data_IF_497237658014
#
_entry.id   IF_497237658014
#
_cell.length_a   1.000
_cell.length_b   1.000
_cell.length_c   1.000
_cell.angle_alpha   90.00
_cell.angle_beta   90.00
_cell.angle_gamma   90.00
#
_symmetry.space_group_name_H-M   'P 1'
#
loop_
_entity.id
_entity.type
_entity.pdbx_description
1 polymer ?
#
# COMPACT_ATOMS: atom_id res chain seq x y z
N UNK A 1 -41.99 -9.53 18.61
CA UNK A 1 -42.25 -9.34 17.31
C UNK A 1 -40.93 -9.29 16.04
N UNK A 2 -41.24 -10.29 15.45
CA UNK A 2 -40.12 -10.69 14.81
C UNK A 2 -39.76 -9.40 13.78
N UNK A 3 -37.83 -8.92 13.66
CA UNK A 3 -37.43 -7.96 12.85
C UNK A 3 -37.52 -8.29 11.31
N UNK A 4 -38.10 -7.63 10.29
CA UNK A 4 -38.43 -7.98 8.91
C UNK A 4 -37.39 -8.49 8.37
N UNK A 5 -37.16 -9.35 8.05
CA UNK A 5 -35.65 -10.24 7.60
C UNK A 5 -35.91 -9.38 6.44
N UNK A 6 -34.26 -8.58 6.39
CA UNK A 6 -33.50 -7.32 5.54
C UNK A 6 -33.05 -8.19 3.98
N UNK A 7 -34.22 -9.21 3.23
CA UNK A 7 -33.99 -9.17 2.18
C UNK A 7 -35.47 -9.00 1.12
N UNK A 8 -35.68 -8.91 -0.17
CA UNK A 8 -36.29 -8.62 -1.17
C UNK A 8 -36.35 -9.59 -2.29
N UNK A 9 -36.94 -10.10 -2.46
CA UNK A 9 -36.87 -11.12 -4.16
C UNK A 9 -37.67 -10.23 -5.11
N UNK A 10 -36.66 -10.49 -5.99
CA UNK A 10 -36.93 -9.53 -7.18
C UNK A 10 -36.46 -9.96 -8.27
N UNK A 11 -37.02 -10.28 -9.71
CA UNK A 11 -36.75 -10.11 -10.75
C UNK A 11 -35.45 -9.25 -11.32
N UNK A 12 -34.56 -9.78 -11.46
CA UNK A 12 -33.82 -8.86 -12.13
C UNK A 12 -32.79 -10.15 -13.10
N UNK A 13 -31.89 -8.77 -14.46
CA UNK A 13 -31.73 -9.27 -15.91
C UNK A 13 -30.18 -10.04 -15.38
N UNK A 14 -30.42 -11.15 -15.60
CA UNK A 14 -28.81 -12.12 -15.96
C UNK A 14 -27.56 -10.55 -15.76
N UNK A 15 -27.36 -10.40 -17.21
CA UNK A 15 -27.16 -9.06 -17.48
C UNK A 15 -26.87 -7.72 -16.34
N UNK A 16 -27.38 -7.40 -15.53
CA UNK A 16 -27.36 -6.44 -14.47
C UNK A 16 -26.67 -7.17 -12.94
N UNK A 17 -26.09 -8.37 -13.43
CA UNK A 17 -25.80 -9.09 -12.26
C UNK A 17 -23.77 -9.13 -12.33
N UNK A 18 -23.50 -8.32 -11.28
CA UNK A 18 -21.92 -8.32 -11.54
C UNK A 18 -21.09 -8.91 -10.64
N UNK A 19 -20.41 -10.23 -11.07
CA UNK A 19 -19.50 -10.80 -10.44
C UNK A 19 -18.21 -9.83 -9.29
N UNK A 20 -17.99 -9.85 -7.96
CA UNK A 20 -16.83 -9.23 -7.67
C UNK A 20 -15.69 -9.87 -7.74
N UNK A 21 -14.71 -9.43 -6.84
CA UNK A 21 -13.29 -10.28 -6.83
C UNK A 21 -13.97 -11.18 -5.48
N UNK A 22 -13.77 -12.19 -6.89
CA UNK A 22 -13.63 -13.88 -5.39
C UNK A 22 -12.63 -14.54 -5.45
N UNK A 23 -12.58 -15.26 -4.06
CA UNK A 23 -10.88 -15.68 -3.74
C UNK A 23 -11.35 -17.38 -4.01
N UNK A 24 -11.98 -17.91 -4.49
CA UNK A 24 -12.54 -18.83 -5.42
C UNK A 24 -13.18 -18.76 -6.56
N UNK A 25 -11.90 -19.30 -7.70
CA UNK A 25 -11.99 -19.21 -9.09
C UNK A 25 -12.43 -20.79 -9.33
N UNK A 26 -12.58 -21.84 -8.33
CA UNK A 26 -12.59 -23.08 -9.41
C UNK A 26 -14.59 -23.71 -9.15
N UNK A 27 -15.32 -23.16 -10.02
CA UNK A 27 -16.67 -23.60 -9.74
C UNK A 27 -16.82 -24.94 -9.44
N UNK A 28 -15.95 -25.73 -10.20
CA UNK A 28 -16.46 -27.37 -10.03
C UNK A 28 -17.08 -27.68 -11.79
N UNK A 29 -17.92 -28.65 -11.42
CA UNK A 29 -18.48 -29.41 -12.79
C UNK A 29 -20.15 -28.41 -12.70
N UNK A 30 -19.98 -27.13 -13.67
CA UNK A 30 -21.32 -26.45 -14.12
C UNK A 30 -22.68 -27.02 -14.93
N UNK A 31 -21.84 -28.15 -15.98
CA UNK A 31 -22.65 -28.79 -16.96
C UNK A 31 -24.04 -29.17 -16.39
N UNK A 32 -23.54 -30.39 -15.33
CA UNK A 32 -24.15 -30.91 -14.32
C UNK A 32 -25.41 -30.29 -13.87
N UNK A 33 -24.65 -28.98 -12.88
CA UNK A 33 -25.69 -28.34 -12.38
C UNK A 33 -26.46 -27.46 -13.36
N UNK A 34 -26.48 -27.40 -14.21
CA UNK A 34 -26.97 -26.61 -15.46
C UNK A 34 -28.09 -27.37 -16.07
N UNK A 35 -27.98 -29.13 -16.30
CA UNK A 35 -28.83 -29.62 -16.32
C UNK A 35 -30.31 -30.31 -15.53
N UNK A 36 -29.79 -30.01 -13.72
CA UNK A 36 -30.16 -29.82 -12.72
C UNK A 36 -31.09 -28.94 -13.19
N UNK A 37 -31.14 -27.64 -13.21
CA UNK A 37 -31.50 -26.65 -12.93
C UNK A 37 -32.48 -26.28 -14.40
N UNK A 38 -32.04 -27.09 -15.32
CA UNK A 38 -32.71 -26.84 -16.66
C UNK A 38 -34.47 -27.95 -16.22
N UNK A 39 -33.98 -29.29 -15.20
CA UNK A 39 -35.04 -30.39 -15.22
C UNK A 39 -35.86 -28.93 -13.47
N UNK A 40 -35.36 -28.98 -12.54
CA UNK A 40 -36.28 -28.78 -11.64
C UNK A 40 -36.53 -27.70 -11.26
N UNK A 41 -35.38 -26.53 -11.94
CA UNK A 41 -35.82 -24.86 -12.14
C UNK A 41 -34.64 -24.42 -10.88
N UNK A 42 -34.67 -23.53 -10.74
CA UNK A 42 -33.73 -22.86 -9.61
C UNK A 42 -34.21 -23.04 -8.00
N UNK A 43 -33.96 -23.84 -7.63
CA UNK A 43 -34.32 -24.48 -6.10
C UNK A 43 -34.00 -23.16 -5.26
N UNK A 44 -32.69 -22.82 -5.03
CA UNK A 44 -32.20 -21.69 -4.39
C UNK A 44 -31.61 -20.71 -4.73
N UNK A 45 -32.96 -19.36 -4.66
CA UNK A 45 -32.31 -17.96 -5.37
C UNK A 45 -31.09 -17.32 -5.34
N UNK A 46 -30.41 -16.53 -5.99
CA UNK A 46 -29.40 -16.37 -5.94
C UNK A 46 -29.64 -14.87 -4.98
N UNK A 47 -27.86 -14.25 -4.30
CA UNK A 47 -28.06 -13.71 -3.55
C UNK A 47 -27.25 -12.41 -4.09
N UNK A 48 -27.69 -11.00 -4.08
CA UNK A 48 -27.15 -9.94 -4.54
C UNK A 48 -27.48 -9.03 -3.93
N UNK A 49 -26.78 -7.43 -4.10
CA UNK A 49 -26.78 -6.31 -3.85
C UNK A 49 -27.84 -5.16 -4.52
N UNK A 50 -28.33 -4.36 -3.58
CA UNK A 50 -29.01 -3.06 -4.40
C UNK A 50 -28.31 -3.03 -5.42
N UNK A 51 -27.29 -2.58 -5.58
CA UNK A 51 -26.31 -2.29 -6.91
C UNK A 51 -26.36 -3.50 -8.07
N UNK A 52 -26.25 -4.47 -7.55
CA UNK A 52 -26.84 -5.39 -8.63
C UNK A 52 -25.31 -6.24 -8.22
N UNK A 53 -24.48 -6.41 -7.20
CA UNK A 53 -23.43 -7.17 -7.07
C UNK A 53 -23.59 -8.62 -6.56
N UNK A 54 -22.93 -9.38 -7.26
CA UNK A 54 -23.06 -11.04 -6.42
C UNK A 54 -22.82 -11.11 -5.26
N UNK A 55 -23.39 -11.41 -4.34
CA UNK A 55 -23.21 -11.56 -2.84
C UNK A 55 -22.59 -13.32 -3.08
N UNK A 56 -23.93 -14.20 -2.82
CA UNK A 56 -23.74 -16.20 -3.13
C UNK A 56 -24.50 -16.55 -4.13
N UNK A 57 -24.30 -17.53 -4.49
CA UNK A 57 -24.71 -18.09 -5.85
C UNK A 57 -23.83 -17.93 -7.16
N UNK A 58 -22.72 -18.23 -7.11
CA UNK A 58 -21.72 -17.74 -8.27
C UNK A 58 -21.80 -18.93 -9.15
N UNK A 59 -21.92 -20.43 -8.85
CA UNK A 59 -22.22 -21.21 -9.71
C UNK A 59 -23.51 -21.36 -9.86
N UNK A 60 -24.53 -21.34 -9.22
CA UNK A 60 -26.01 -21.13 -9.95
C UNK A 60 -25.58 -20.05 -11.27
N UNK A 61 -24.97 -18.70 -10.97
CA UNK A 61 -25.23 -17.76 -11.72
C UNK A 61 -24.66 -18.05 -12.96
N UNK A 62 -23.19 -19.05 -13.20
CA UNK A 62 -22.60 -19.03 -14.20
C UNK A 62 -23.50 -20.25 -15.32
N UNK A 63 -23.77 -21.24 -14.07
CA UNK A 63 -24.82 -22.24 -14.75
C UNK A 63 -26.36 -22.05 -15.85
N UNK A 64 -26.84 -20.54 -15.01
CA UNK A 64 -27.52 -19.98 -15.28
C UNK A 64 -27.73 -19.08 -16.77
N UNK A 65 -26.25 -18.38 -16.65
CA UNK A 65 -25.32 -17.88 -17.95
C UNK A 65 -25.44 -18.69 -18.70
N UNK A 66 -25.18 -20.10 -18.61
CA UNK A 66 -24.88 -21.07 -19.84
C UNK A 66 -26.16 -21.73 -20.28
N UNK A 67 -27.37 -21.72 -19.72
CA UNK A 67 -29.06 -22.07 -20.12
C UNK A 67 -29.24 -20.37 -20.70
N UNK A 68 -28.32 -19.86 -21.05
CA UNK A 68 -28.54 -18.34 -21.75
C UNK A 68 -30.18 -17.87 -21.05
N UNK A 69 -30.83 -18.28 -19.92
CA UNK A 69 -31.67 -17.27 -19.16
C UNK A 69 -31.37 -15.82 -19.02
N UNK A 70 -32.24 -15.16 -19.74
CA UNK A 70 -32.70 -13.40 -19.41
C UNK A 70 -32.25 -13.00 -18.28
N UNK A 71 -33.60 -13.43 -17.49
CA UNK A 71 -33.92 -13.14 -15.93
C UNK A 71 -33.78 -14.13 -15.09
N UNK A 72 -33.62 -14.03 -13.76
CA UNK A 72 -33.68 -14.57 -12.26
C UNK A 72 -34.14 -13.97 -11.32
N UNK A 73 -34.99 -15.22 -10.62
CA UNK A 73 -35.04 -14.36 -9.38
C UNK A 73 -34.05 -14.45 -8.51
N UNK A 74 -33.72 -13.26 -7.98
CA UNK A 74 -32.70 -13.22 -6.64
C UNK A 74 -33.24 -12.71 -5.41
N UNK A 75 -32.21 -12.63 -4.44
CA UNK A 75 -32.90 -11.61 -3.16
C UNK A 75 -31.79 -11.21 -2.97
N UNK A 76 -32.56 -9.47 -2.64
CA UNK A 76 -32.35 -8.42 -2.13
C UNK A 76 -31.50 -7.66 -1.44
N UNK A 77 -30.61 -7.69 -0.49
CA UNK A 77 -30.12 -7.29 0.74
C UNK A 77 -30.03 -6.26 0.80
N UNK A 78 -30.77 -5.51 1.96
CA UNK A 78 -30.47 -3.80 1.35
C UNK A 78 -29.88 -3.46 2.82
N UNK A 79 -29.23 -4.72 3.86
CA UNK A 79 -28.11 -3.73 4.87
C UNK A 79 -26.69 -4.60 4.44
N UNK A 80 -26.78 -4.58 3.07
CA UNK A 80 -24.80 -4.85 2.71
C UNK A 80 -24.80 -4.09 1.76
N UNK A 81 -24.50 -2.65 2.08
CA UNK A 81 -23.98 -1.49 1.25
C UNK A 81 -22.55 -1.72 1.04
N UNK A 82 -22.07 -2.19 1.74
CA UNK A 82 -20.17 -1.85 1.94
C UNK A 82 -19.66 -3.28 1.41
N UNK A 83 -18.19 -3.30 1.47
CA UNK A 83 -17.26 -4.38 0.42
C UNK A 83 -17.30 -5.69 1.94
N UNK A 84 -17.45 -4.86 3.05
CA UNK A 84 -17.15 -6.04 4.03
C UNK A 84 -18.33 -6.37 4.41
N UNK A 85 -19.33 -6.21 3.97
CA UNK A 85 -20.77 -6.74 3.99
C UNK A 85 -21.32 -8.23 3.37
N UNK A 86 -20.50 -7.29 1.91
CA UNK A 86 -20.24 -8.61 0.83
C UNK A 86 -19.77 -9.99 1.12
N UNK A 87 -18.24 -10.01 1.53
CA UNK A 87 -17.67 -10.48 2.14
C UNK A 87 -17.90 -11.49 3.15
N UNK A 88 -18.92 -11.23 4.27
CA UNK A 88 -19.44 -11.70 5.59
C UNK A 88 -20.51 -12.70 4.62
N UNK A 89 -21.10 -12.24 3.76
CA UNK A 89 -22.30 -12.87 3.22
C UNK A 89 -22.07 -14.26 2.36
N UNK A 90 -20.80 -13.79 1.66
CA UNK A 90 -20.00 -15.23 1.23
C UNK A 90 -19.76 -15.87 2.15
N UNK A 91 -19.01 -15.87 3.20
CA UNK A 91 -18.70 -16.36 4.17
C UNK A 91 -19.53 -17.89 5.00
N UNK A 92 -21.13 -16.93 4.93
CA UNK A 92 -22.44 -17.84 5.25
C UNK A 92 -22.57 -18.48 4.69
N UNK A 93 -22.84 -18.23 3.00
CA UNK A 93 -22.88 -19.75 2.20
C UNK A 93 -22.18 -19.95 2.08
N UNK A 94 -20.85 -19.95 2.54
CA UNK A 94 -19.63 -21.10 2.73
C UNK A 94 -19.45 -22.12 3.94
N UNK A 95 -20.21 -21.48 4.95
CA UNK A 95 -19.98 -22.78 6.34
C UNK A 95 -20.51 -23.95 5.65
N UNK A 96 -21.03 -24.87 4.88
CA UNK A 96 -21.49 -25.97 3.99
C UNK A 96 -20.69 -26.42 3.15
N UNK A 97 -19.59 -26.14 2.73
CA UNK A 97 -18.74 -26.63 1.82
C UNK A 97 -17.11 -26.61 2.66
N UNK A 98 -16.22 -27.45 1.65
CA UNK A 98 -15.04 -27.96 2.33
C UNK A 98 -13.95 -27.05 2.56
N UNK A 99 -13.56 -27.04 3.99
CA UNK A 99 -12.52 -26.61 4.54
C UNK A 99 -11.55 -25.58 4.28
N UNK A 100 -11.68 -23.81 4.49
CA UNK A 100 -10.58 -23.65 3.57
C UNK A 100 -9.19 -24.29 4.11
N UNK A 101 -8.26 -24.01 3.23
CA UNK A 101 -6.92 -24.24 3.40
C UNK A 101 -6.66 -23.10 4.40
N UNK A 102 -5.30 -23.20 5.10
CA UNK A 102 -4.50 -22.50 6.01
C UNK A 102 -4.23 -20.82 5.22
N UNK A 103 -3.64 -21.47 4.65
CA UNK A 103 -2.97 -20.50 3.10
C UNK A 103 -4.10 -19.22 2.88
N UNK A 104 -5.53 -19.85 2.36
CA UNK A 104 -6.65 -19.23 2.20
C UNK A 104 -7.38 -18.76 3.48
N UNK A 105 -7.73 -19.23 4.38
CA UNK A 105 -8.07 -18.62 5.50
C UNK A 105 -7.35 -17.52 5.95
N UNK A 106 -5.83 -17.22 6.24
CA UNK A 106 -5.07 -16.26 6.63
C UNK A 106 -4.97 -14.90 5.39
N UNK A 107 -5.59 -15.40 3.78
CA UNK A 107 -5.94 -14.50 2.94
C UNK A 107 -7.01 -13.84 3.34
N UNK A 108 -8.25 -14.39 3.17
CA UNK A 108 -9.40 -13.87 4.09
C UNK A 108 -9.43 -12.82 5.22
N UNK A 109 -8.48 -13.48 6.41
CA UNK A 109 -8.60 -13.00 7.77
C UNK A 109 -7.87 -11.18 7.10
N UNK A 110 -6.70 -11.63 6.15
CA UNK A 110 -6.24 -10.28 5.72
C UNK A 110 -6.92 -9.14 5.34
N UNK A 111 -8.06 -9.61 4.84
CA UNK A 111 -8.65 -8.60 4.09
C UNK A 111 -9.77 -8.35 5.00
N UNK A 112 -10.51 -9.18 5.77
CA UNK A 112 -11.30 -8.66 6.52
C UNK A 112 -11.19 -7.69 7.94
N UNK A 113 -9.55 -8.25 8.35
CA UNK A 113 -9.01 -7.53 9.34
C UNK A 113 -8.57 -5.65 9.01
N UNK A 114 -8.04 -5.51 7.56
CA UNK A 114 -8.02 -4.12 7.20
C UNK A 114 -9.58 -3.58 6.42
N UNK A 115 -10.48 -4.57 6.01
CA UNK A 115 -11.78 -3.63 6.02
C UNK A 115 -12.84 -3.09 7.16
N UNK A 116 -12.24 -4.04 8.76
CA UNK A 116 -12.26 -3.46 9.64
C UNK A 116 -12.36 -2.56 10.42
N UNK A 117 -10.91 -2.60 10.46
CA UNK A 117 -9.96 -1.24 11.07
C UNK A 117 -10.22 -0.16 10.07
N UNK A 118 -10.78 0.15 8.80
CA UNK A 118 -11.40 1.45 7.91
C UNK A 118 -12.22 1.89 8.59
N UNK A 119 -13.63 0.20 8.62
CA UNK A 119 -14.76 0.63 9.21
C UNK A 119 -14.44 1.24 11.37
N UNK A 120 -13.26 0.91 12.04
CA UNK A 120 -13.33 1.26 12.83
C UNK A 120 -13.02 2.43 12.91
N UNK A 121 -11.99 3.28 11.77
CA UNK A 121 -11.74 4.33 11.97
C UNK A 121 -12.77 5.32 11.21
N UNK A 122 -13.53 4.97 10.48
CA UNK A 122 -14.86 5.92 10.19
C UNK A 122 -15.78 5.97 11.31
N UNK A 123 -15.67 4.76 12.13
CA UNK A 123 -16.62 4.67 13.21
C UNK A 123 -16.15 6.17 14.30
N UNK A 124 -14.45 5.98 14.34
CA UNK A 124 -13.85 6.93 15.16
C UNK A 124 -14.25 7.76 15.28
N UNK A 125 -13.72 8.34 13.79
CA UNK A 125 -13.90 9.73 13.28
C UNK A 125 -14.99 10.07 13.37
N UNK A 126 -16.15 9.45 13.02
CA UNK A 126 -17.77 10.18 13.26
C UNK A 126 -18.03 10.49 14.83
N UNK A 127 -17.38 9.90 15.83
CA UNK A 127 -17.35 10.09 17.14
C UNK A 127 -16.50 11.01 17.56
N UNK A 128 -15.34 11.69 16.93
CA UNK A 128 -14.67 13.03 17.18
C UNK A 128 -14.74 14.34 17.22
N UNK A 129 -14.66 15.14 18.06
CA UNK A 129 -14.97 16.65 17.95
C UNK A 129 -14.80 17.08 17.04
N UNK A 130 -15.20 18.21 15.70
CA UNK A 130 -14.97 18.40 15.23
C UNK A 130 -15.63 20.00 14.70
N UNK A 131 -15.23 20.69 13.26
CA UNK A 131 -16.04 21.84 13.42
C UNK A 131 -17.16 21.33 12.53
N UNK A 132 -17.45 20.45 11.78
CA UNK A 132 -17.75 19.64 11.19
C UNK A 132 -19.11 18.84 11.85
N UNK A 133 -18.66 18.36 12.87
CA UNK A 133 -19.44 17.52 14.47
C UNK A 133 -19.67 18.08 15.41
N UNK A 134 -20.03 18.92 15.46
CA UNK A 134 -20.33 19.94 16.79
C UNK A 134 -21.71 19.65 17.29
N UNK A 135 -22.14 18.67 18.56
CA UNK A 135 -23.42 18.55 19.18
C UNK A 135 -23.64 19.85 19.39
N UNK A 136 -25.22 20.26 18.91
CA UNK A 136 -25.94 21.19 19.16
C UNK A 136 -26.19 21.34 20.23
N UNK A 137 -25.77 22.78 21.00
CA UNK A 137 -26.21 23.25 22.32
C UNK A 137 -27.65 22.72 22.56
N UNK A 138 -28.28 22.30 23.70
CA UNK A 138 -29.23 21.76 24.56
C UNK A 138 -30.01 20.54 24.43
N UNK A 139 -29.82 19.54 25.08
CA UNK A 139 -30.32 18.29 25.12
C UNK A 139 -30.29 17.05 25.85
N UNK A 140 -30.81 17.16 27.10
CA UNK A 140 -30.20 16.18 28.17
C UNK A 140 -30.87 14.55 27.70
N UNK A 141 -30.12 13.90 27.58
CA UNK A 141 -30.06 12.48 27.53
C UNK A 141 -29.97 11.72 26.41
N UNK A 142 -29.71 10.29 26.15
CA UNK A 142 -28.68 9.47 27.00
C UNK A 142 -27.50 9.16 26.02
N UNK A 143 -26.65 8.94 26.29
CA UNK A 143 -25.16 8.53 25.76
C UNK A 143 -25.66 7.86 23.79
N UNK A 144 -25.06 7.78 23.02
CA UNK A 144 -24.92 7.11 22.14
C UNK A 144 -25.58 5.56 22.07
N UNK A 145 -26.36 4.80 22.00
CA UNK A 145 -26.45 3.28 22.17
C UNK A 145 -25.42 2.85 21.79
N UNK A 146 -24.37 1.85 22.43
CA UNK A 146 -23.52 1.15 21.95
C UNK A 146 -23.05 0.69 20.94
N UNK A 147 -22.21 0.76 20.08
CA UNK A 147 -22.21 0.59 18.46
C UNK A 147 -22.45 -0.58 18.55
N UNK A 148 -23.79 -1.23 18.04
CA UNK A 148 -24.92 -2.39 17.64
C UNK A 148 -23.52 -3.77 16.74
N UNK A 149 -21.93 -3.23 16.91
CA UNK A 149 -20.92 -3.98 16.46
C UNK A 149 -20.22 -5.09 17.52
N UNK A 150 -19.74 -6.40 16.96
CA UNK A 150 -18.78 -7.41 18.32
C UNK A 150 -18.38 -6.26 18.92
N UNK A 151 -17.59 -6.82 19.86
CA UNK A 151 -16.93 -6.17 20.71
C UNK A 151 -15.54 -7.18 20.86
N UNK A 152 -14.61 -5.77 20.48
CA UNK A 152 -12.88 -7.04 21.05
C UNK A 152 -12.33 -6.19 19.74
N UNK A 153 -10.93 -6.46 19.92
CA UNK A 153 -9.90 -5.56 19.22
C UNK A 153 -10.77 -6.06 17.31
N UNK A 154 -10.49 -5.60 16.58
CA UNK A 154 -10.56 -5.74 14.96
C UNK A 154 -9.50 -7.23 14.32
N UNK A 155 -8.49 -7.37 14.79
CA UNK A 155 -7.61 -9.17 14.58
C UNK A 155 -8.74 -9.58 15.34
N UNK A 156 -9.59 -9.78 16.26
CA UNK A 156 -9.58 -10.74 16.46
C UNK A 156 -11.23 -11.11 16.67
N UNK A 157 -12.06 -9.85 15.69
CA UNK A 157 -13.06 -10.01 15.24
C UNK A 157 -12.95 -10.90 13.96
N UNK A 158 -11.82 -10.33 12.94
CA UNK A 158 -11.60 -11.03 12.19
C UNK A 158 -11.50 -12.38 11.73
N UNK A 159 -10.67 -12.58 12.45
CA UNK A 159 -10.13 -14.20 12.85
C UNK A 159 -11.55 -15.00 13.20
N UNK A 160 -12.83 -14.36 14.21
CA UNK A 160 -13.93 -14.93 14.49
C UNK A 160 -14.92 -15.44 13.63
N UNK A 161 -14.51 -14.26 12.52
CA UNK A 161 -15.55 -14.13 11.02
C UNK A 161 -14.71 -15.25 10.19
N UNK A 162 -13.88 -16.14 10.46
CA UNK A 162 -13.57 -17.19 9.50
C UNK A 162 -13.91 -18.32 10.05
N UNK A 163 -14.96 -19.22 9.28
CA UNK A 163 -15.63 -20.64 10.13
C UNK A 163 -14.43 -21.76 10.05
N UNK A 164 -14.03 -22.01 11.43
CA UNK A 164 -13.00 -23.43 11.62
C UNK A 164 -12.04 -22.65 11.34
N UNK A 165 -11.37 -21.63 11.23
CA UNK A 165 -10.12 -20.49 10.81
C UNK A 165 -9.58 -20.84 12.32
N UNK A 166 -8.08 -20.67 12.02
CA UNK A 166 -7.08 -20.81 13.37
C UNK A 166 -6.91 -19.32 14.03
N UNK A 167 -6.60 -19.51 15.49
CA UNK A 167 -6.55 -17.58 15.53
C UNK A 167 -5.91 -16.82 15.00
N UNK A 168 -5.97 -15.57 15.27
CA UNK A 168 -5.47 -14.61 15.00
C UNK A 168 -4.29 -14.66 14.82
N UNK A 169 -3.28 -15.44 15.90
CA UNK A 169 -1.84 -15.12 16.04
C UNK A 169 -1.20 -16.00 15.34
N UNK A 170 -2.38 -17.70 14.53
CA UNK A 170 -1.92 -18.48 13.50
C UNK A 170 -2.28 -17.83 12.37
N UNK A 171 -2.96 -17.03 12.12
CA UNK A 171 -3.28 -16.45 10.72
C UNK A 171 -2.40 -15.59 10.49
N UNK A 172 -1.65 -14.58 11.67
CA UNK A 172 -0.85 -13.65 10.80
C UNK A 172 0.61 -13.93 11.47
N UNK A 173 1.05 -15.09 11.81
CA UNK A 173 2.42 -16.51 11.92
C UNK A 173 1.87 -16.77 9.83
N UNK A 174 1.11 -17.29 9.54
CA UNK A 174 0.96 -17.25 8.26
C UNK A 174 1.26 -16.53 7.20
N UNK A 175 0.66 -15.39 7.38
CA UNK A 175 0.86 -13.78 6.65
C UNK A 175 2.19 -13.51 6.83
N UNK A 176 3.19 -13.81 7.78
CA UNK A 176 4.36 -13.68 7.80
C UNK A 176 5.62 -14.64 6.82
N UNK A 177 5.12 -15.78 6.51
CA UNK A 177 5.50 -16.51 6.08
C UNK A 177 5.14 -16.29 4.20
N UNK A 178 3.71 -16.00 3.89
CA UNK A 178 3.47 -15.46 2.94
C UNK A 178 4.28 -14.24 2.35
N UNK A 179 4.61 -13.47 3.39
CA UNK A 179 5.23 -12.21 2.93
C UNK A 179 6.82 -12.09 2.73
N UNK A 180 7.66 -13.22 3.54
CA UNK A 180 8.39 -14.01 3.05
C UNK A 180 8.83 -14.35 1.71
N UNK A 181 8.05 -15.02 1.55
CA UNK A 181 7.63 -15.78 0.26
C UNK A 181 7.52 -15.14 -0.93
N UNK A 182 6.96 -13.83 -0.97
CA UNK A 182 6.89 -12.80 -1.82
C UNK A 182 7.33 -11.76 -2.14
N UNK A 183 8.25 -11.84 -0.94
CA UNK A 183 9.57 -10.47 -0.68
C UNK A 183 10.36 -10.52 -2.18
N UNK A 184 10.67 -9.62 -3.02
CA UNK A 184 11.80 -9.95 -4.00
C UNK A 184 13.05 -9.17 -3.44
N UNK A 185 13.58 -8.65 -2.01
CA UNK A 185 14.83 -8.65 -1.48
C UNK A 185 15.20 -10.10 -0.57
N UNK A 186 14.56 -11.18 -0.61
CA UNK A 186 14.91 -11.97 0.34
C UNK A 186 15.31 -13.03 -0.75
N UNK A 187 16.45 -13.64 -0.06
CA UNK A 187 17.23 -14.68 -1.49
C UNK A 187 16.23 -15.78 -1.55
N UNK A 188 16.38 -15.75 -3.17
CA UNK A 188 15.80 -16.92 -4.07
C UNK A 188 15.38 -18.27 -3.29
N UNK A 189 16.32 -18.89 -2.66
CA UNK A 189 16.23 -20.16 -2.14
C UNK A 189 15.49 -19.93 -0.62
N UNK A 190 15.41 -18.87 0.13
CA UNK A 190 14.50 -18.73 1.09
C UNK A 190 13.24 -18.73 0.74
N UNK A 191 13.00 -18.06 0.08
CA UNK A 191 11.60 -17.50 -0.77
C UNK A 191 10.83 -19.18 -0.79
N UNK A 192 11.82 -19.73 -1.99
CA UNK A 192 11.48 -21.21 -2.08
C UNK A 192 11.04 -22.21 -1.27
N UNK A 193 11.76 -22.03 -0.11
CA UNK A 193 11.40 -23.14 1.33
C UNK A 193 10.57 -22.86 1.74
N UNK A 194 10.37 -21.16 1.71
CA UNK A 194 8.66 -20.73 2.89
C UNK A 194 7.72 -20.92 1.61
N UNK A 195 7.72 -20.95 0.51
CA UNK A 195 6.46 -21.65 -0.44
C UNK A 195 6.47 -23.11 -0.24
N UNK A 196 7.49 -23.86 -0.11
CA UNK A 196 7.23 -25.20 -0.13
C UNK A 196 6.53 -25.84 1.84
N UNK A 197 7.49 -25.45 2.31
CA UNK A 197 6.79 -25.32 4.11
C UNK A 197 4.97 -24.24 3.92
N UNK A 198 4.75 -23.28 3.51
CA UNK A 198 3.12 -22.81 3.15
C UNK A 198 2.58 -24.13 2.62
N UNK A 199 3.00 -24.69 1.74
CA UNK A 199 2.32 -25.65 1.18
C UNK A 199 2.29 -27.17 2.04
N UNK A 200 3.30 -27.82 3.30
CA UNK A 200 3.00 -28.06 4.20
C UNK A 200 1.96 -27.96 5.28
N UNK A 201 1.78 -26.38 5.19
CA UNK A 201 0.78 -26.15 6.22
C UNK A 201 -0.63 -26.35 5.70
N UNK A 202 -0.81 -26.08 4.59
CA UNK A 202 -2.13 -26.46 3.68
C UNK A 202 -2.49 -27.65 3.60
N UNK A 203 -1.16 -28.77 3.78
CA UNK A 203 -1.17 -30.04 3.66
C UNK A 203 -1.76 -30.64 5.66
N UNK A 204 -2.04 -29.25 6.43
CA UNK A 204 -2.15 -30.25 7.69
C UNK A 204 -0.67 -29.97 8.61
N UNK A 205 0.50 -29.31 8.46
CA UNK A 205 1.84 -29.21 8.93
C UNK A 205 1.43 -28.50 10.33
N UNK A 206 2.06 -28.35 11.66
CA UNK A 206 2.10 -27.53 12.66
C UNK A 206 2.54 -25.93 12.36
N UNK A 207 2.06 -24.89 12.11
CA UNK A 207 2.43 -23.46 11.57
C UNK A 207 3.17 -23.07 12.51
N UNK A 208 3.80 -23.37 13.79
CA UNK A 208 4.19 -22.39 14.77
C UNK A 208 5.71 -23.05 14.77
N UNK A 209 6.48 -24.23 14.83
CA UNK A 209 7.77 -24.77 14.30
C UNK A 209 8.33 -24.02 13.05
N UNK A 210 7.28 -24.23 12.18
CA UNK A 210 7.53 -23.72 10.71
C UNK A 210 8.03 -21.80 10.86
N UNK A 211 7.14 -21.46 11.52
CA UNK A 211 6.94 -20.06 11.40
C UNK A 211 8.77 -19.34 12.57
N UNK A 212 8.87 -20.53 13.89
CA UNK A 212 9.86 -19.91 14.37
C UNK A 212 11.39 -20.14 13.67
N UNK A 213 11.28 -21.49 12.82
CA UNK A 213 12.71 -21.45 11.93
C UNK A 213 12.75 -20.71 10.80
N UNK A 214 11.65 -20.48 10.44
CA UNK A 214 11.55 -18.84 9.50
C UNK A 214 12.08 -17.71 9.83
N UNK A 215 11.59 -17.85 10.59
CA UNK A 215 12.05 -16.23 11.30
C UNK A 215 13.30 -16.52 12.05
N UNK A 216 13.96 -17.38 12.39
CA UNK A 216 15.25 -17.68 12.96
C UNK A 216 16.48 -17.59 11.74
N UNK A 217 16.18 -17.73 10.81
CA UNK A 217 16.87 -18.28 9.19
C UNK A 217 16.36 -16.66 8.88
N UNK A 218 15.33 -15.57 8.49
CA UNK A 218 15.13 -14.12 8.51
C UNK A 218 15.68 -12.91 9.19
N UNK A 219 15.80 -13.33 10.74
CA UNK A 219 16.55 -12.48 11.74
C UNK A 219 17.86 -12.95 11.31
N UNK A 220 18.67 -14.29 11.48
CA UNK A 220 20.01 -14.36 10.84
C UNK A 220 20.45 -13.62 9.77
N UNK A 221 19.48 -13.95 8.70
CA UNK A 221 20.26 -13.38 7.30
C UNK A 221 20.04 -11.94 7.36
N UNK A 222 19.24 -11.00 8.26
CA UNK A 222 19.23 -9.98 8.55
C UNK A 222 20.18 -9.46 9.15
N UNK A 223 20.34 -9.85 10.50
CA UNK A 223 21.86 -9.54 10.82
C UNK A 223 23.08 -9.35 10.48
N UNK A 224 23.45 -10.59 9.65
CA UNK A 224 24.50 -10.83 8.34
C UNK A 224 24.31 -9.50 7.20
N UNK A 225 23.54 -8.93 6.92
CA UNK A 225 23.18 -8.01 5.60
C UNK A 225 23.54 -6.77 6.81
N UNK A 226 22.86 -6.28 8.18
CA UNK A 226 23.71 -5.30 8.78
C UNK A 226 25.32 -5.16 8.87
N UNK A 227 25.74 -6.61 9.15
CA UNK A 227 27.18 -6.33 9.51
C UNK A 227 27.84 -6.33 8.23
N UNK A 228 27.54 -6.93 7.17
CA UNK A 228 28.49 -6.90 5.92
C UNK A 228 28.06 -5.76 5.65
N UNK A 229 27.19 -4.62 5.49
CA UNK A 229 26.78 -3.31 5.34
C UNK A 229 27.50 -2.49 6.19
N UNK A 230 27.71 -2.78 7.40
CA UNK A 230 28.80 -1.94 7.83
C UNK A 230 29.90 -2.32 7.58
N UNK A 231 30.74 -3.49 7.46
CA UNK A 231 32.05 -3.86 7.26
C UNK A 231 32.23 -3.20 5.72
N UNK A 232 31.35 -3.12 4.61
CA UNK A 232 31.49 -1.93 3.62
C UNK A 232 31.71 -0.72 3.82
N UNK A 233 31.03 -0.66 4.72
CA UNK A 233 31.11 1.04 4.96
C UNK A 233 32.50 1.57 5.83
N UNK A 234 32.99 0.64 6.82
CA UNK A 234 34.22 0.89 7.45
C UNK A 234 35.08 0.17 6.40
N UNK A 235 34.99 -0.16 5.09
CA UNK A 235 36.27 -0.20 3.69
C UNK A 235 35.90 0.58 3.08
N UNK A 236 35.10 1.34 3.01
CA UNK A 236 34.95 2.49 2.45
C UNK A 236 35.93 3.66 2.40
N UNK A 237 35.02 3.82 4.17
CA UNK A 237 35.83 4.62 5.27
C UNK A 237 37.22 4.63 5.06
N UNK A 238 37.93 2.94 4.93
CA UNK A 238 39.64 2.78 5.16
C UNK A 238 40.04 3.24 4.13
N UNK A 239 39.52 2.23 2.92
CA UNK A 239 39.91 3.51 1.33
C UNK A 239 39.86 4.96 1.08
N UNK A 240 39.23 5.12 1.11
CA UNK A 240 39.01 7.14 1.54
C UNK A 240 40.24 7.39 2.89
N UNK A 241 40.25 6.66 3.56
CA UNK A 241 41.54 7.33 4.76
C UNK A 241 43.03 7.21 4.11
N UNK A 242 43.31 5.57 3.31
CA UNK A 242 44.55 5.34 3.10
C UNK A 242 44.44 6.10 1.71
N UNK A 243 43.65 6.60 0.88
CA UNK A 243 43.66 7.26 0.04
C UNK A 243 44.74 8.04 0.29
N UNK A 244 44.94 9.18 1.28
CA UNK A 244 45.54 10.15 1.61
C UNK A 244 47.05 9.91 2.02
N UNK A 245 47.61 8.62 1.54
CA UNK A 245 49.31 8.17 1.75
C UNK A 245 50.02 8.10 0.49
N UNK A 246 49.13 7.86 -0.28
CA UNK A 246 49.59 8.46 -1.81
C UNK A 246 50.00 9.49 -2.10
N UNK A 247 50.54 11.01 -1.41
CA UNK A 247 50.52 11.77 -1.91
C UNK A 247 50.41 12.65 -2.92
N UNK A 248 48.96 13.57 -2.87
CA UNK A 248 49.02 14.12 -2.95
C UNK A 248 48.60 15.57 -1.52
N UNK A 249 49.20 16.64 -1.95
CA UNK A 249 49.20 17.31 -0.12
C UNK A 249 47.82 17.60 0.13
N UNK A 250 47.41 17.44 0.69
CA UNK A 250 46.16 17.75 1.54
C UNK A 250 45.77 19.23 1.40
N UNK A 251 44.73 19.94 0.81
CA UNK A 251 44.60 21.05 0.51
C UNK A 251 43.38 20.98 2.11
N UNK A 252 44.04 22.03 3.04
CA UNK A 252 42.99 22.00 3.94
C UNK A 252 41.17 22.27 4.00
N UNK A 253 40.49 21.47 4.42
CA UNK A 253 39.18 21.55 4.37
C UNK A 253 39.38 23.14 5.29
N UNK A 254 39.19 24.38 4.74
CA UNK A 254 38.84 25.38 5.83
C UNK A 254 37.51 25.65 6.85
N UNK A 255 37.69 25.32 7.73
CA UNK A 255 36.72 25.75 8.91
C UNK A 255 36.26 27.12 8.15
N UNK A 256 35.11 27.12 8.17
CA UNK A 256 34.08 28.39 7.81
C UNK A 256 34.12 29.28 9.03
N UNK A 257 35.58 29.47 9.92
CA UNK A 257 35.46 30.49 11.21
C UNK A 257 36.51 31.70 10.65
N UNK A 258 36.34 32.63 10.29
CA UNK A 258 37.11 34.11 10.17
C UNK A 258 38.01 33.90 8.78
N UNK A 259 37.44 34.83 7.77
CA UNK A 259 38.23 35.74 7.26
C UNK A 259 39.03 35.45 5.91
N UNK A 260 38.56 34.20 5.64
CA UNK A 260 39.40 33.64 4.25
C UNK A 260 38.35 34.13 2.74
N UNK A 261 39.48 34.66 1.85
CA UNK A 261 38.59 34.75 0.25
C UNK A 261 37.80 33.74 -0.25
N UNK A 262 36.63 33.62 -0.37
CA UNK A 262 35.96 33.11 -1.25
C UNK A 262 36.47 31.73 -2.20
N UNK A 263 37.25 30.64 -1.58
CA UNK A 263 37.73 29.55 -2.61
C UNK A 263 36.63 29.28 -3.93
N UNK A 264 37.06 29.31 -5.20
CA UNK A 264 36.58 29.06 -6.10
C UNK A 264 36.45 27.64 -6.47
N UNK A 265 35.38 26.62 -6.61
CA UNK A 265 35.35 25.52 -6.95
C UNK A 265 35.24 24.99 -8.19
N UNK A 266 35.81 23.82 -8.69
CA UNK A 266 35.60 23.72 -10.06
C UNK A 266 34.42 23.49 -10.71
N UNK A 267 34.26 23.78 -12.44
CA UNK A 267 33.01 23.89 -12.58
C UNK A 267 32.80 22.63 -12.64
N UNK A 268 33.26 21.21 -12.44
CA UNK A 268 32.49 19.96 -12.38
C UNK A 268 31.89 20.22 -11.14
N UNK A 269 32.38 20.37 -9.82
CA UNK A 269 31.58 20.49 -8.44
C UNK A 269 30.07 21.12 -9.24
N UNK A 270 30.03 22.46 -9.44
CA UNK A 270 28.89 23.11 -9.87
C UNK A 270 27.82 22.44 -10.17
N UNK A 271 28.22 21.88 -11.03
CA UNK A 271 27.45 20.66 -11.94
C UNK A 271 26.78 19.82 -11.28
N UNK A 272 27.70 19.38 -10.56
CA UNK A 272 26.75 18.08 -9.43
C UNK A 272 26.42 18.53 -8.32
N UNK A 273 26.29 19.67 -7.61
CA UNK A 273 25.47 20.45 -6.47
C UNK A 273 24.25 20.47 -7.69
N UNK A 274 23.95 21.72 -8.76
CA UNK A 274 22.92 21.91 -9.39
C UNK A 274 21.93 20.57 -9.50
N UNK A 275 22.49 19.33 -10.03
CA UNK A 275 21.88 18.01 -10.12
C UNK A 275 21.42 17.30 -9.26
N UNK A 276 21.90 17.47 -8.24
CA UNK A 276 21.50 17.08 -7.14
C UNK A 276 19.97 17.78 -6.19
N UNK A 277 20.13 18.96 -6.94
CA UNK A 277 19.42 20.46 -6.45
C UNK A 277 18.21 20.21 -7.32
N UNK A 278 18.16 19.57 -8.32
CA UNK A 278 17.10 19.01 -9.32
C UNK A 278 15.90 18.97 -8.73
N UNK A 279 14.57 19.82 -8.85
CA UNK A 279 12.90 18.81 -7.96
C UNK A 279 12.90 18.74 -6.94
N UNK A 280 14.16 18.96 -5.94
CA UNK A 280 13.90 18.42 -4.47
C UNK A 280 12.21 19.44 -3.91
N UNK A 281 12.46 20.44 -4.42
CA UNK A 281 10.95 21.11 -3.88
C UNK A 281 9.60 20.51 -3.78
N UNK A 282 9.38 19.51 -4.55
CA UNK A 282 8.77 18.34 -5.40
C UNK A 282 8.53 17.40 -3.81
N UNK A 283 9.34 17.65 -3.25
CA UNK A 283 9.15 16.30 -2.18
C UNK A 283 8.78 17.34 -0.79
N UNK A 284 8.69 18.34 -0.92
CA UNK A 284 8.17 19.38 0.81
C UNK A 284 6.61 19.87 0.46
N UNK A 285 6.10 20.00 1.29
CA UNK A 285 4.88 20.75 1.74
C UNK A 285 5.06 22.29 1.74
N UNK A 286 4.78 22.49 1.36
CA UNK A 286 4.81 24.51 2.05
C UNK A 286 4.20 24.51 2.98
N UNK A 287 3.00 23.93 3.22
CA UNK A 287 2.12 24.78 4.75
C UNK A 287 2.86 23.92 5.74
N UNK A 288 3.20 22.88 5.51
CA UNK A 288 3.99 21.90 6.96
C UNK A 288 5.13 22.63 7.31
N UNK A 289 5.80 23.25 6.28
CA UNK A 289 7.63 23.92 6.09
C UNK A 289 7.44 24.82 6.83
N UNK A 290 5.87 25.33 6.66
CA UNK A 290 5.45 27.25 7.37
C UNK A 290 5.53 26.94 9.12
N UNK A 291 4.90 25.87 8.97
CA UNK A 291 3.98 25.24 10.53
C UNK A 291 5.19 24.50 11.60
N UNK A 292 6.51 23.92 11.05
CA UNK A 292 7.58 23.67 11.39
C UNK A 292 8.99 24.05 11.28
N UNK A 293 9.36 25.80 10.49
CA UNK A 293 10.25 26.10 10.44
C UNK A 293 10.52 27.21 11.69
N UNK A 294 11.47 27.75 12.24
CA UNK A 294 11.34 29.04 13.05
C UNK A 294 11.40 29.99 11.63
N UNK A 295 11.44 31.33 12.22
CA UNK A 295 11.68 32.49 11.52
C UNK A 295 12.88 32.54 11.07
N UNK A 296 13.88 32.48 12.11
CA UNK A 296 15.59 32.50 11.36
C UNK A 296 15.87 31.58 10.60
N UNK A 297 15.15 30.24 10.46
CA UNK A 297 15.29 29.46 9.35
C UNK A 297 14.65 29.51 8.36
N UNK A 298 13.78 30.35 8.20
CA UNK A 298 13.01 30.44 7.01
C UNK A 298 13.53 31.83 6.29
N UNK A 299 13.85 33.13 6.98
CA UNK A 299 14.91 33.98 6.84
C UNK A 299 16.81 33.27 5.75
N UNK A 300 17.20 32.52 6.75
CA UNK A 300 18.49 31.88 6.28
C UNK A 300 18.13 30.98 4.98
N UNK A 301 16.93 30.13 4.79
CA UNK A 301 16.44 29.75 3.10
C UNK A 301 16.70 30.70 2.19
N UNK A 302 15.48 32.40 2.42
CA UNK A 302 15.07 33.03 1.68
C UNK A 302 16.65 33.55 1.03
N UNK A 303 17.42 34.01 2.20
CA UNK A 303 18.48 34.54 1.97
C UNK A 303 19.32 34.20 1.47
N UNK A 304 19.46 32.66 1.12
CA UNK A 304 20.37 31.66 0.20
C UNK A 304 19.59 31.40 -1.35
N UNK A 305 18.27 31.93 -1.23
CA UNK A 305 17.94 31.49 -2.85
C UNK A 305 17.81 32.98 -3.18
N UNK A 306 17.64 33.97 -2.60
CA UNK A 306 17.98 35.20 -3.14
C UNK A 306 19.67 35.86 -3.57
N UNK A 307 20.35 35.28 -2.55
CA UNK A 307 21.76 34.58 -3.04
C UNK A 307 21.86 34.21 -4.41
N UNK A 308 21.72 33.19 -4.22
CA UNK A 308 21.54 31.89 -5.53
C UNK A 308 21.06 32.34 -7.09
N UNK A 309 20.04 33.40 -6.90
CA UNK A 309 19.13 34.04 -8.35
C UNK A 309 20.33 35.28 -8.11
N UNK A 310 20.63 35.96 -7.65
CA UNK A 310 21.31 36.93 -8.27
C UNK A 310 22.32 36.51 -8.73
N UNK A 311 23.27 35.53 -8.46
CA UNK A 311 24.36 34.95 -9.10
C UNK A 311 23.55 33.99 -10.54
N UNK A 312 22.80 33.37 -10.40
CA UNK A 312 22.26 33.44 -11.78
C UNK A 312 22.00 34.36 -12.93
N UNK A 313 21.57 35.44 -12.57
CA UNK A 313 21.15 36.59 -13.03
C UNK A 313 23.15 36.93 -13.62
N UNK A 314 24.00 36.92 -13.10
CA UNK A 314 25.08 37.40 -13.17
C UNK A 314 25.69 36.45 -14.36
N UNK A 315 25.49 35.18 -13.74
CA UNK A 315 25.87 34.06 -15.00
C UNK A 315 24.96 34.16 -16.42
N UNK A 316 24.47 34.45 -16.39
CA UNK A 316 22.92 34.84 -17.58
C UNK A 316 23.86 36.14 -18.31
N UNK A 317 24.15 37.00 -17.35
CA UNK A 317 24.63 38.38 -18.21
C UNK A 317 26.03 37.92 -18.60
N UNK A 318 26.81 37.11 -17.97
CA UNK A 318 28.17 36.97 -18.57
C UNK A 318 28.06 36.05 -19.73
N UNK A 319 27.03 35.06 -20.35
CA UNK A 319 26.65 34.05 -20.95
C UNK A 319 26.22 35.22 -22.63
N UNK A 320 25.49 35.89 -21.74
CA UNK A 320 25.10 36.95 -23.23
C UNK A 320 26.10 37.91 -23.61
N UNK A 321 27.02 38.36 -23.12
CA UNK A 321 28.22 39.14 -23.32
C UNK A 321 29.02 38.03 -23.80
N UNK A 322 29.18 36.95 -23.73
CA UNK A 322 30.34 35.95 -24.72
C UNK A 322 29.70 35.46 -25.98
N UNK A 323 28.22 35.63 -26.06
CA UNK A 323 27.10 35.32 -26.90
C UNK A 323 27.46 35.87 -27.67
N UNK A 324 26.98 37.50 -27.45
CA UNK A 324 27.02 38.51 -28.30
C UNK A 324 28.16 39.28 -28.81
N UNK A 325 29.76 38.83 -27.84
CA UNK A 325 31.19 39.16 -28.89
C UNK A 325 31.20 38.33 -30.23
N UNK A 326 30.31 36.91 -30.22
CA UNK A 326 30.37 36.18 -31.38
C UNK A 326 29.98 36.55 -32.74
N UNK A 327 29.13 37.77 -32.26
CA UNK A 327 28.24 38.25 -33.73
C UNK A 327 29.07 39.82 -34.39
N UNK A 328 29.83 40.11 -33.51
CA UNK A 328 30.55 41.20 -34.69
C UNK A 328 31.35 41.06 -35.77
N UNK A 329 30.63 41.62 -36.96
CA UNK A 329 31.59 40.99 -38.11
C UNK A 329 32.76 41.34 -38.13
N UNK A 330 34.20 40.38 -38.35
CA UNK A 330 35.47 40.10 -39.11
C UNK A 330 35.61 41.53 -39.84
N UNK A 331 35.79 43.02 -39.88
CA UNK A 331 36.81 44.01 -40.40
C UNK A 331 37.86 43.21 -41.63
N UNK A 332 37.26 42.84 -42.79
CA UNK A 332 38.18 42.71 -43.80
C UNK A 332 39.42 43.08 -43.85
N UNK A 333 40.59 42.69 -43.77
CA UNK A 333 41.60 43.50 -44.30
C UNK A 333 41.99 42.88 -45.41
N UNK A 334 41.70 43.65 -46.50
CA UNK A 334 41.95 43.35 -47.98
C UNK A 334 43.52 43.66 -48.02
N UNK A 335 44.38 43.45 -47.99
CA UNK A 335 45.60 43.44 -49.10
C UNK A 335 45.98 43.71 -50.27
N UNK A 336 46.60 44.53 -50.38
CA UNK A 336 46.91 44.60 -52.00
C UNK A 336 47.59 46.35 -52.32
N UNK A 337 48.70 46.71 -52.93
CA UNK A 337 50.30 46.26 -53.63
C UNK A 337 51.29 46.34 -53.17
#
# INVERSE_FOLDING_TARGET
>A
MSAPSGFIELERTVASIRVGRRHRTELGDIDELAASIERDGLLQPITITPDGVLVCGARRLAAITRLGWKKVNVWVRSGISDRLGHLLAEQDDNALHKPLTQTEAAALYRELKTLMAEDAERRQAATMFSSDHQPGADGGGKFPPPSPGPRGKTREQAAAMIPGGASYKTLDKIGYLEHIAADPAQPTELRAHVTAELARIDAGAPVHPIYESIRATATTAQDQRETDLHQIASDALSRAKNSKTKKRTPRPIPSSDGGGEPMQYPVRAFVLTWGELADWWTHYDVDQLAAELSDEQIESFLSTVAGTGRFADELRAAHDRQTGSDLAPVRGHLRAL
#
